data_IF_066008240686
#
_entry.id   IF_066008240686
#
_cell.length_a   1.000
_cell.length_b   1.000
_cell.length_c   1.000
_cell.angle_alpha   90.00
_cell.angle_beta   90.00
_cell.angle_gamma   90.00
#
_symmetry.space_group_name_H-M   'P 1'
#
loop_
_entity.id
_entity.type
_entity.pdbx_description
1 polymer ?
#
# COMPACT_ATOMS: atom_id res chain seq x y z
N UNK A 1 20.47 -42.45 49.83
CA UNK A 1 19.87 -42.11 48.68
C UNK A 1 18.75 -41.13 48.62
N UNK A 2 18.42 -39.96 48.07
CA UNK A 2 17.92 -38.90 48.01
C UNK A 2 17.09 -38.56 47.03
N UNK A 3 17.50 -38.79 46.07
CA UNK A 3 16.99 -38.78 44.74
C UNK A 3 18.09 -39.29 43.38
N UNK A 4 17.23 -39.67 42.30
CA UNK A 4 17.84 -40.35 41.15
C UNK A 4 17.54 -39.73 39.74
N UNK A 5 17.63 -38.93 38.97
CA UNK A 5 17.11 -37.99 38.00
C UNK A 5 17.85 -38.64 36.43
N UNK A 6 16.94 -39.28 35.85
CA UNK A 6 17.90 -39.71 34.26
C UNK A 6 17.62 -38.91 33.58
N UNK A 7 18.39 -37.87 33.00
CA UNK A 7 18.13 -36.95 31.61
C UNK A 7 18.80 -37.49 30.05
N UNK A 8 17.98 -37.78 29.30
CA UNK A 8 17.56 -38.18 27.86
C UNK A 8 17.39 -37.33 26.39
N UNK A 9 17.18 -36.08 27.24
CA UNK A 9 16.89 -34.94 26.46
C UNK A 9 17.88 -33.69 26.11
N UNK A 10 18.44 -33.74 27.17
CA UNK A 10 19.66 -32.45 27.10
C UNK A 10 20.29 -32.20 25.92
N UNK A 11 20.72 -31.60 24.88
CA UNK A 11 20.98 -31.12 23.53
C UNK A 11 22.54 -31.30 23.81
N UNK A 12 22.96 -32.58 22.88
CA UNK A 12 24.64 -32.51 23.01
C UNK A 12 24.87 -33.71 23.78
N UNK A 13 24.25 -34.02 24.77
CA UNK A 13 24.80 -35.07 25.71
C UNK A 13 24.37 -36.36 25.60
N UNK A 14 25.01 -37.28 26.01
CA UNK A 14 24.31 -38.94 26.10
C UNK A 14 23.30 -38.76 27.53
N UNK A 15 22.47 -39.85 27.18
CA UNK A 15 21.21 -39.98 28.60
C UNK A 15 22.50 -40.46 29.40
N UNK A 16 22.02 -39.54 30.40
CA UNK A 16 22.90 -39.78 31.97
C UNK A 16 21.78 -39.92 33.11
N UNK A 17 22.72 -40.30 34.30
CA UNK A 17 21.73 -40.55 35.09
C UNK A 17 22.67 -39.98 36.58
N UNK A 18 21.77 -38.35 37.00
CA UNK A 18 22.40 -38.03 38.34
C UNK A 18 21.89 -38.59 39.58
N UNK A 19 22.68 -39.26 40.52
CA UNK A 19 22.45 -39.28 41.88
C UNK A 19 22.96 -38.99 43.15
N UNK A 20 21.98 -38.66 44.26
CA UNK A 20 21.65 -38.06 45.04
C UNK A 20 21.85 -38.83 46.31
N UNK A 21 23.10 -38.73 47.33
CA UNK A 21 23.44 -38.98 48.43
C UNK A 21 23.94 -38.73 49.42
N UNK A 22 23.85 -38.52 50.55
CA UNK A 22 24.02 -37.93 51.99
C UNK A 22 25.21 -39.35 52.61
N UNK A 23 26.24 -38.69 52.85
CA UNK A 23 27.41 -39.64 53.41
C UNK A 23 27.15 -39.24 55.18
N UNK A 24 26.60 -39.87 56.00
CA UNK A 24 26.45 -40.38 57.27
C UNK A 24 27.75 -40.82 57.92
N UNK A 25 28.55 -40.76 59.68
CA UNK A 25 28.76 -41.00 60.11
C UNK A 25 27.65 -41.78 61.27
N UNK A 26 27.83 -42.60 61.98
CA UNK A 26 27.31 -43.05 63.38
C UNK A 26 28.81 -43.30 64.40
N UNK A 27 28.07 -43.40 65.76
CA UNK A 27 28.77 -43.94 66.64
C UNK A 27 30.07 -42.90 67.00
N UNK A 28 29.75 -40.95 66.95
CA UNK A 28 30.99 -40.24 67.27
C UNK A 28 31.46 -40.38 68.37
N UNK A 29 32.74 -40.51 68.57
CA UNK A 29 33.03 -40.63 70.48
C UNK A 29 33.15 -39.07 71.30
N UNK A 30 33.11 -37.89 69.79
CA UNK A 30 33.00 -36.62 69.95
C UNK A 30 32.00 -35.76 69.43
N UNK A 31 30.90 -35.08 69.78
CA UNK A 31 29.90 -34.24 69.28
C UNK A 31 28.81 -35.28 69.08
N UNK A 32 27.95 -34.81 68.37
CA UNK A 32 26.74 -35.40 67.50
C UNK A 32 26.75 -36.89 67.14
N UNK A 33 25.93 -37.44 67.92
CA UNK A 33 26.20 -39.53 67.56
C UNK A 33 25.92 -39.58 66.21
N UNK A 34 25.20 -38.72 65.10
CA UNK A 34 25.05 -38.81 63.94
C UNK A 34 25.72 -37.37 63.40
N UNK A 35 26.34 -38.07 62.26
CA UNK A 35 27.18 -36.35 61.73
C UNK A 35 26.99 -36.37 59.86
N UNK A 36 26.75 -35.73 59.42
CA UNK A 36 26.80 -35.63 58.33
C UNK A 36 28.65 -35.08 57.90
N UNK A 37 29.27 -36.21 56.60
CA UNK A 37 30.52 -36.56 56.77
C UNK A 37 31.11 -37.30 56.08
N UNK A 38 31.81 -36.62 54.38
CA UNK A 38 32.12 -37.59 53.67
C UNK A 38 33.46 -38.86 54.32
N UNK A 39 34.61 -37.92 54.63
CA UNK A 39 36.11 -38.85 55.15
C UNK A 39 35.28 -39.90 56.38
N UNK A 40 34.22 -38.98 57.34
CA UNK A 40 33.90 -40.05 58.12
C UNK A 40 33.07 -41.15 58.05
N UNK A 41 31.96 -41.54 57.32
CA UNK A 41 31.02 -42.27 56.57
C UNK A 41 32.17 -43.18 56.01
N UNK A 42 32.75 -42.41 54.68
CA UNK A 42 33.99 -43.58 54.13
C UNK A 42 34.64 -44.69 55.02
N UNK A 43 35.58 -44.17 55.98
CA UNK A 43 35.66 -44.53 57.08
C UNK A 43 35.31 -45.61 58.18
N UNK A 44 34.02 -45.47 58.13
CA UNK A 44 33.04 -46.35 58.62
C UNK A 44 33.00 -47.50 57.42
N UNK A 45 32.80 -47.41 56.34
CA UNK A 45 32.39 -48.17 54.84
C UNK A 45 33.86 -49.04 55.66
N UNK A 46 35.13 -48.58 55.77
CA UNK A 46 35.83 -49.56 55.90
C UNK A 46 37.11 -48.90 54.44
N UNK A 47 36.98 -47.40 54.14
CA UNK A 47 37.62 -47.01 53.35
C UNK A 47 38.92 -46.22 54.09
N UNK A 48 39.64 -46.27 54.00
CA UNK A 48 40.92 -45.70 54.32
C UNK A 48 42.05 -44.80 53.53
N UNK A 49 42.20 -43.43 53.76
CA UNK A 49 43.40 -42.90 52.49
C UNK A 49 44.36 -43.87 53.16
N UNK A 50 45.14 -44.12 51.88
CA UNK A 50 46.58 -44.62 51.96
C UNK A 50 47.92 -43.77 51.26
N UNK A 51 48.93 -43.97 51.86
CA UNK A 51 50.10 -43.66 51.05
C UNK A 51 50.24 -41.98 51.26
N UNK A 52 51.25 -41.28 50.84
CA UNK A 52 51.92 -39.49 51.48
C UNK A 52 51.55 -39.22 50.46
N UNK A 53 50.93 -37.60 50.71
CA UNK A 53 50.91 -36.23 49.69
C UNK A 53 52.54 -36.33 49.00
N UNK A 54 53.38 -36.41 50.15
CA UNK A 54 54.84 -36.16 49.73
C UNK A 54 55.08 -37.43 48.66
N UNK A 55 55.20 -38.30 48.72
CA UNK A 55 54.84 -39.67 47.42
C UNK A 55 54.71 -40.03 46.24
N UNK A 56 53.96 -39.10 45.86
CA UNK A 56 52.79 -38.59 45.30
C UNK A 56 51.52 -40.09 44.89
N UNK A 57 51.82 -40.98 45.82
CA UNK A 57 51.23 -42.36 45.84
C UNK A 57 49.80 -42.19 46.71
N UNK A 58 49.64 -40.97 46.97
CA UNK A 58 47.96 -40.75 47.75
C UNK A 58 46.95 -41.29 47.02
N UNK A 59 46.05 -42.05 47.50
CA UNK A 59 44.87 -42.68 47.15
C UNK A 59 44.10 -42.15 48.33
N UNK A 60 42.82 -41.10 48.09
CA UNK A 60 41.94 -40.81 48.97
C UNK A 60 41.13 -41.96 48.99
N UNK A 61 40.66 -42.32 50.30
CA UNK A 61 39.33 -42.67 50.68
C UNK A 61 38.23 -42.81 49.58
N UNK A 62 38.35 -41.90 49.51
CA UNK A 62 37.26 -41.23 47.77
C UNK A 62 37.26 -41.96 46.82
N UNK A 63 38.61 -41.85 46.65
CA UNK A 63 39.27 -42.35 45.18
C UNK A 63 39.16 -44.06 45.20
N UNK A 64 39.36 -44.72 46.36
CA UNK A 64 39.16 -45.93 46.52
C UNK A 64 37.77 -46.79 46.68
N UNK A 65 36.58 -45.56 47.10
CA UNK A 65 35.04 -45.94 47.38
C UNK A 65 35.02 -46.27 45.63
N UNK A 66 35.34 -44.67 45.55
CA UNK A 66 34.75 -44.86 43.51
C UNK A 66 35.48 -45.90 43.17
N UNK A 67 36.07 -46.26 43.26
CA UNK A 67 36.98 -47.63 42.69
C UNK A 67 36.19 -48.51 42.89
N UNK A 68 35.90 -49.18 43.67
CA UNK A 68 34.75 -49.97 44.35
C UNK A 68 33.26 -49.81 44.27
N UNK A 69 32.63 -48.83 43.80
CA UNK A 69 31.35 -48.30 43.51
C UNK A 69 31.45 -48.38 41.59
N UNK A 70 32.52 -48.41 41.18
CA UNK A 70 33.03 -48.72 39.21
C UNK A 70 32.94 -50.17 39.43
N UNK A 71 33.44 -50.76 40.24
CA UNK A 71 33.83 -52.51 40.33
C UNK A 71 32.47 -52.92 40.37
N UNK A 72 31.83 -52.22 41.40
CA UNK A 72 30.14 -53.21 41.86
C UNK A 72 29.02 -52.52 41.04
N UNK A 73 29.00 -51.48 40.11
CA UNK A 73 28.35 -51.11 39.17
C UNK A 73 28.62 -52.28 37.80
N UNK A 74 29.79 -52.62 37.19
CA UNK A 74 30.55 -53.49 36.18
C UNK A 74 29.97 -54.75 36.46
N UNK A 75 30.31 -54.74 37.92
CA UNK A 75 29.71 -57.12 37.70
C UNK A 75 28.26 -56.97 37.71
N UNK A 76 27.78 -55.87 38.30
CA UNK A 76 25.92 -55.54 38.04
C UNK A 76 25.63 -55.45 36.56
N UNK A 77 25.95 -55.00 36.28
CA UNK A 77 25.34 -54.39 34.90
C UNK A 77 26.04 -55.75 33.87
N UNK A 78 27.47 -56.45 34.08
CA UNK A 78 27.39 -57.44 33.53
C UNK A 78 26.86 -58.93 33.76
N UNK A 79 26.02 -58.86 34.87
CA UNK A 79 25.21 -59.98 35.19
C UNK A 79 23.78 -59.74 34.85
N UNK A 80 23.42 -58.23 34.26
CA UNK A 80 22.25 -58.01 33.40
C UNK A 80 22.62 -57.71 31.86
N UNK A 81 23.72 -58.40 31.38
CA UNK A 81 23.62 -58.56 30.30
C UNK A 81 24.43 -56.99 30.00
N UNK A 82 24.69 -56.36 30.33
CA UNK A 82 25.29 -54.98 29.13
C UNK A 82 26.78 -55.02 29.81
N UNK A 83 27.11 -54.56 28.66
CA UNK A 83 29.08 -54.17 28.65
C UNK A 83 29.07 -52.74 29.14
N UNK A 84 30.08 -52.73 30.05
CA UNK A 84 30.52 -51.08 30.12
C UNK A 84 32.03 -51.18 29.74
N UNK A 85 32.25 -49.99 28.80
CA UNK A 85 33.60 -49.87 28.62
C UNK A 85 34.23 -49.09 29.25
N UNK A 86 35.50 -49.59 29.14
CA UNK A 86 36.67 -48.48 29.92
C UNK A 86 37.02 -47.32 28.94
N UNK A 87 36.71 -46.24 29.36
CA UNK A 87 37.34 -45.13 28.47
C UNK A 87 38.89 -44.62 29.00
N UNK A 88 40.06 -44.62 28.91
CA UNK A 88 41.56 -44.90 29.14
C UNK A 88 41.35 -43.87 29.70
N UNK A 89 42.01 -43.59 31.18
CA UNK A 89 42.67 -42.83 31.82
C UNK A 89 43.62 -41.62 30.63
N UNK A 90 43.07 -40.49 30.28
CA UNK A 90 43.98 -39.11 29.90
C UNK A 90 43.07 -38.50 31.04
N UNK A 91 44.22 -38.33 32.20
CA UNK A 91 43.74 -36.84 32.93
C UNK A 91 44.84 -35.92 32.18
N UNK A 92 44.48 -34.59 33.03
CA UNK A 92 44.92 -33.58 32.38
C UNK A 92 45.01 -32.86 30.61
N UNK A 93 44.49 -31.92 30.80
CA UNK A 93 44.59 -30.87 29.55
C UNK A 93 42.99 -30.71 28.22
N UNK A 94 42.02 -32.06 28.60
CA UNK A 94 41.29 -32.09 27.87
C UNK A 94 39.75 -31.09 27.71
N UNK A 95 39.70 -30.54 29.50
CA UNK A 95 38.26 -30.51 29.70
C UNK A 95 38.21 -28.55 29.41
N UNK A 96 39.29 -27.83 29.60
CA UNK A 96 39.16 -26.62 30.04
C UNK A 96 39.48 -25.77 28.25
N UNK A 97 39.70 -26.50 27.40
CA UNK A 97 39.90 -25.57 26.19
C UNK A 97 38.89 -25.91 25.41
N UNK A 98 37.97 -26.83 25.00
CA UNK A 98 36.92 -27.64 24.68
C UNK A 98 35.89 -26.37 24.86
N UNK A 99 35.39 -26.07 25.97
CA UNK A 99 34.42 -24.94 26.40
C UNK A 99 34.78 -24.02 25.89
N UNK A 100 35.98 -23.50 25.85
CA UNK A 100 36.32 -21.70 25.26
C UNK A 100 36.45 -22.04 23.45
N UNK A 101 36.51 -22.93 23.04
CA UNK A 101 36.72 -23.49 21.56
C UNK A 101 35.11 -23.01 21.06
N UNK A 102 34.50 -24.17 21.76
CA UNK A 102 33.05 -24.17 21.55
C UNK A 102 32.06 -23.13 21.62
N UNK A 103 32.30 -22.33 22.74
CA UNK A 103 32.04 -20.52 22.97
C UNK A 103 32.29 -19.57 21.81
N UNK A 104 33.55 -19.84 21.36
CA UNK A 104 33.74 -19.09 19.99
C UNK A 104 33.64 -19.33 18.67
N UNK A 105 33.16 -20.41 18.60
CA UNK A 105 32.61 -21.34 17.66
C UNK A 105 31.34 -20.95 17.45
N UNK A 106 30.34 -21.16 18.36
CA UNK A 106 29.25 -20.90 18.48
C UNK A 106 28.87 -19.15 18.27
N UNK A 107 29.76 -18.54 19.12
CA UNK A 107 29.90 -16.79 18.94
C UNK A 107 29.81 -16.28 17.44
N UNK A 108 30.63 -17.50 16.28
CA UNK A 108 31.18 -16.86 15.29
C UNK A 108 29.82 -17.04 14.54
N UNK A 109 29.31 -18.63 14.55
CA UNK A 109 27.86 -18.74 13.99
C UNK A 109 26.99 -17.56 14.28
N UNK A 110 26.81 -17.38 15.40
CA UNK A 110 25.71 -16.28 15.59
C UNK A 110 25.89 -15.13 14.90
N UNK A 111 27.39 -14.86 15.02
CA UNK A 111 28.15 -13.57 13.89
C UNK A 111 27.65 -13.74 12.55
N UNK A 112 27.68 -14.74 12.11
CA UNK A 112 27.73 -14.85 10.55
C UNK A 112 26.31 -14.92 10.25
N UNK A 113 25.35 -15.72 10.72
CA UNK A 113 24.03 -15.66 10.81
C UNK A 113 23.44 -14.28 10.61
N UNK A 114 23.75 -13.16 11.56
CA UNK A 114 23.78 -11.60 11.92
C UNK A 114 24.22 -10.76 10.35
N UNK A 115 25.02 -11.41 9.94
CA UNK A 115 26.01 -10.52 8.72
C UNK A 115 25.06 -11.00 7.44
N UNK A 116 24.55 -12.64 7.57
CA UNK A 116 23.57 -13.06 5.93
C UNK A 116 22.26 -12.37 6.45
N UNK A 117 21.95 -12.54 7.62
CA UNK A 117 20.01 -11.43 7.68
C UNK A 117 20.56 -9.89 7.37
N UNK A 118 21.95 -9.15 7.52
CA UNK A 118 21.63 -8.20 7.44
C UNK A 118 22.23 -7.99 6.05
N UNK A 119 22.81 -8.46 5.57
CA UNK A 119 23.37 -8.64 3.82
C UNK A 119 22.01 -8.89 3.32
N UNK A 120 21.03 -9.94 3.42
CA UNK A 120 19.59 -9.84 2.44
C UNK A 120 19.04 -8.88 3.11
N UNK A 121 18.84 -8.47 4.15
CA UNK A 121 18.00 -6.71 4.52
C UNK A 121 18.54 -5.77 3.40
N UNK A 122 19.97 -5.64 3.35
CA UNK A 122 20.19 -4.69 2.85
C UNK A 122 20.17 -4.76 0.65
N UNK A 123 20.39 -6.18 0.54
CA UNK A 123 19.76 -6.45 -1.02
C UNK A 123 17.99 -5.62 -0.94
N UNK A 124 17.71 -6.30 -0.17
CA UNK A 124 15.85 -6.14 -0.09
C UNK A 124 15.67 -4.49 -0.45
N UNK A 125 16.33 -3.25 0.39
CA UNK A 125 15.99 -2.27 0.77
C UNK A 125 16.97 -1.74 -0.89
N UNK A 126 17.87 -2.33 -1.49
CA UNK A 126 18.21 -1.96 -2.65
C UNK A 126 17.16 -2.45 -3.79
N UNK A 127 16.61 -3.25 -3.63
CA UNK A 127 15.80 -3.85 -4.80
C UNK A 127 14.24 -2.84 -5.09
N UNK A 128 14.09 -2.86 -3.21
CA UNK A 128 12.78 -1.30 -2.65
C UNK A 128 13.08 -0.12 -3.63
N UNK A 129 14.61 -0.01 -3.58
CA UNK A 129 14.89 1.75 -3.69
C UNK A 129 15.14 2.48 -5.51
N UNK A 130 15.42 0.66 -5.66
CA UNK A 130 15.39 0.33 -7.77
C UNK A 130 13.94 0.73 -8.07
N UNK A 131 12.86 0.06 -7.22
CA UNK A 131 11.62 -0.10 -8.09
C UNK A 131 11.24 1.34 -7.76
N UNK A 132 11.40 1.82 -6.32
CA UNK A 132 10.55 2.88 -5.97
C UNK A 132 11.60 4.38 -6.77
N UNK A 133 12.76 4.12 -7.29
CA UNK A 133 13.02 5.37 -8.78
C UNK A 133 12.80 4.82 -9.97
N UNK A 134 12.22 3.48 -10.51
CA UNK A 134 10.97 3.28 -11.65
C UNK A 134 10.16 4.01 -11.66
N UNK A 135 9.45 3.95 -10.49
CA UNK A 135 7.98 4.24 -10.30
C UNK A 135 8.00 6.13 -10.16
N UNK A 136 9.06 6.49 -9.51
CA UNK A 136 9.12 7.98 -9.77
C UNK A 136 9.41 8.78 -11.13
N UNK A 137 10.48 7.66 -11.91
CA UNK A 137 10.33 8.27 -13.33
C UNK A 137 9.32 7.60 -13.81
N UNK A 138 8.34 7.51 -13.74
CA UNK A 138 7.19 7.05 -14.36
C UNK A 138 6.50 8.43 -13.82
N UNK A 139 5.93 8.42 -12.77
CA UNK A 139 5.04 9.83 -12.50
C UNK A 139 5.80 10.70 -12.95
N UNK A 140 6.57 11.09 -12.64
CA UNK A 140 7.70 12.50 -13.80
C UNK A 140 7.13 12.42 -14.74
N UNK A 141 7.17 11.45 -15.69
CA UNK A 141 6.77 11.51 -17.33
C UNK A 141 5.56 11.72 -17.27
N UNK A 142 4.29 11.01 -16.55
CA UNK A 142 3.09 11.37 -16.45
C UNK A 142 2.34 12.78 -16.08
N UNK A 143 3.34 13.08 -15.04
CA UNK A 143 3.26 14.83 -14.94
C UNK A 143 3.71 15.99 -15.52
N UNK A 144 4.84 15.75 -16.54
CA UNK A 144 4.83 16.45 -17.62
C UNK A 144 3.97 16.24 -18.63
N UNK A 145 3.69 15.19 -19.42
CA UNK A 145 2.58 15.24 -20.02
C UNK A 145 1.28 15.41 -20.14
N UNK A 146 0.68 15.14 -18.74
CA UNK A 146 -0.28 16.42 -17.98
C UNK A 146 0.02 18.15 -18.09
N UNK A 147 0.99 18.73 -17.52
CA UNK A 147 1.50 20.04 -17.70
C UNK A 147 1.44 20.58 -19.09
N UNK A 148 1.88 19.36 -20.10
CA UNK A 148 1.89 20.15 -21.66
C UNK A 148 0.15 19.56 -22.35
N UNK A 149 -0.82 19.20 -21.27
CA UNK A 149 -2.16 18.91 -21.79
C UNK A 149 -2.94 20.46 -21.12
N UNK A 150 -2.68 20.60 -20.20
CA UNK A 150 -2.72 21.85 -19.32
C UNK A 150 -2.86 22.86 -19.74
N UNK A 151 -1.58 23.19 -20.61
CA UNK A 151 -1.29 24.07 -21.23
C UNK A 151 -1.64 24.61 -22.40
N UNK A 152 -2.07 23.24 -23.42
CA UNK A 152 -2.89 23.37 -25.24
C UNK A 152 -4.76 23.34 -24.29
N UNK A 153 -4.93 22.99 -23.39
CA UNK A 153 -6.46 23.36 -22.39
C UNK A 153 -6.49 25.02 -22.43
N UNK A 154 -5.72 25.42 -21.57
CA UNK A 154 -5.15 26.82 -21.04
C UNK A 154 -5.64 27.91 -22.57
N UNK A 155 -4.84 27.58 -23.59
CA UNK A 155 -4.70 28.15 -24.75
C UNK A 155 -5.84 27.85 -25.95
N UNK A 156 -6.93 26.46 -25.40
CA UNK A 156 -8.30 26.79 -26.25
C UNK A 156 -8.93 27.86 -25.69
N UNK A 157 -8.68 27.45 -23.97
CA UNK A 157 -10.18 28.57 -23.35
C UNK A 157 -10.28 30.05 -23.37
N UNK A 158 -8.48 30.54 -24.21
CA UNK A 158 -8.30 31.70 -24.40
C UNK A 158 -9.01 31.83 -25.95
N UNK A 159 -8.95 30.93 -26.83
CA UNK A 159 -9.56 31.65 -27.97
C UNK A 159 -11.08 31.13 -28.09
N UNK A 160 -11.79 30.23 -27.06
CA UNK A 160 -12.90 30.18 -26.89
C UNK A 160 -13.32 31.53 -26.76
N UNK A 161 -12.90 32.17 -25.23
CA UNK A 161 -12.96 33.52 -24.46
C UNK A 161 -13.15 34.59 -25.96
N UNK A 162 -12.07 34.25 -26.73
CA UNK A 162 -12.25 35.67 -27.49
C UNK A 162 -13.44 35.57 -28.81
N UNK A 163 -13.82 34.01 -29.30
CA UNK A 163 -14.70 33.17 -30.11
C UNK A 163 -16.29 34.24 -29.44
N UNK A 164 -16.10 34.02 -28.30
CA UNK A 164 -17.47 33.77 -27.58
C UNK A 164 -18.21 35.58 -27.45
N UNK A 165 -17.05 36.52 -26.95
CA UNK A 165 -17.10 38.40 -27.16
C UNK A 165 -17.37 37.98 -28.48
N UNK A 166 -17.19 37.68 -29.57
CA UNK A 166 -17.19 38.25 -30.77
C UNK A 166 -18.36 37.76 -30.91
N UNK A 167 -18.97 36.80 -30.82
CA UNK A 167 -20.45 36.28 -30.84
C UNK A 167 -21.32 37.26 -30.36
N UNK A 168 -20.88 37.71 -29.20
CA UNK A 168 -22.02 38.60 -28.56
C UNK A 168 -22.32 39.76 -29.55
N UNK A 169 -21.21 40.31 -29.75
CA UNK A 169 -20.76 42.36 -30.65
C UNK A 169 -21.93 41.53 -31.75
N UNK A 170 -21.39 40.36 -32.68
CA UNK A 170 -22.46 40.28 -33.35
C UNK A 170 -23.52 39.94 -33.25
N UNK A 171 -24.08 39.16 -32.05
CA UNK A 171 -25.43 39.24 -31.46
C UNK A 171 -26.23 40.73 -31.61
N UNK A 172 -25.09 41.31 -30.81
CA UNK A 172 -26.06 42.75 -30.68
C UNK A 172 -25.99 43.83 -32.15
N UNK A 173 -24.81 43.75 -32.47
CA UNK A 173 -25.67 43.73 -34.44
C UNK A 173 -26.57 43.66 -34.98
N UNK A 174 -26.46 42.18 -35.00
CA UNK A 174 -28.08 41.27 -35.34
C UNK A 174 -28.96 41.28 -35.27
N UNK A 175 -29.15 42.11 -33.74
CA UNK A 175 -30.51 42.67 -33.43
C UNK A 175 -31.03 44.24 -33.31
N UNK A 176 -29.87 45.00 -33.38
CA UNK A 176 -29.84 46.04 -34.07
C UNK A 176 -30.52 46.19 -35.63
N UNK A 177 -30.02 45.58 -36.61
CA UNK A 177 -30.41 45.52 -37.78
C UNK A 177 -31.71 45.14 -38.11
N UNK A 178 -32.37 44.36 -37.47
CA UNK A 178 -33.15 43.61 -37.37
C UNK A 178 -34.83 44.56 -37.07
N UNK A 179 -34.22 45.53 -35.73
CA UNK A 179 -35.01 46.42 -35.47
C UNK A 179 -35.10 48.04 -36.43
N UNK A 180 -34.01 47.55 -37.76
CA UNK A 180 -34.22 48.94 -38.34
C UNK A 180 -34.43 48.03 -39.52
N UNK A 181 -34.63 47.35 -39.99
CA UNK A 181 -35.28 46.46 -41.02
C UNK A 181 -36.96 46.14 -40.57
N UNK A 182 -37.42 45.84 -39.88
CA UNK A 182 -38.80 46.19 -38.83
C UNK A 182 -39.28 47.68 -38.79
N UNK A 183 -38.50 49.02 -37.94
CA UNK A 183 -38.71 50.11 -38.42
C UNK A 183 -39.06 50.81 -40.24
N UNK A 184 -37.79 50.14 -41.14
CA UNK A 184 -38.37 50.34 -42.36
C UNK A 184 -39.27 49.86 -43.21
N UNK A 185 -39.66 48.52 -42.95
CA UNK A 185 -40.90 47.92 -43.22
C UNK A 185 -42.19 48.40 -42.67
N UNK A 186 -42.14 48.92 -41.81
CA UNK A 186 -43.81 49.77 -41.23
C UNK A 186 -43.21 50.94 -41.85
N UNK A 187 -42.65 51.85 -41.88
CA UNK A 187 -42.63 52.75 -42.97
C UNK A 187 -43.16 53.05 -44.56
N UNK A 188 -42.61 51.58 -44.73
CA UNK A 188 -42.98 51.34 -46.80
C UNK A 188 -44.06 50.99 -46.58
N UNK A 189 -44.99 50.38 -45.61
CA UNK A 189 -46.41 49.53 -45.10
C UNK A 189 -47.42 50.95 -44.82
N UNK A 190 -46.81 52.08 -44.06
CA UNK A 190 -47.75 53.17 -44.17
C UNK A 190 -47.62 53.99 -45.25
N UNK A 191 -46.52 53.94 -46.47
CA UNK A 191 -46.64 54.66 -46.84
C UNK A 191 -47.41 54.17 -47.79
N UNK A 192 -47.27 52.50 -48.23
CA UNK A 192 -48.55 52.04 -49.35
C UNK A 192 -49.50 52.47 -49.05
N UNK A 193 -50.31 52.28 -47.24
CA UNK A 193 -51.55 52.61 -47.42
C UNK A 193 -51.94 53.83 -47.72
N UNK A 194 -50.91 54.50 -47.32
CA UNK A 194 -51.27 56.40 -47.84
C UNK A 194 -51.90 56.40 -49.10
N UNK A 195 -50.89 55.80 -50.10
CA UNK A 195 -50.58 55.87 -51.39
C UNK A 195 -51.86 55.36 -52.19
N UNK A 196 -52.36 54.26 -51.61
CA UNK A 196 -53.66 53.82 -51.76
C UNK A 196 -54.76 54.11 -51.65
N UNK A 197 -55.22 54.82 -50.45
CA UNK A 197 -56.24 55.99 -50.33
C UNK A 197 -56.63 57.01 -51.38
N UNK A 198 -55.28 57.35 -52.00
CA UNK A 198 -55.47 58.33 -53.23
C UNK A 198 -55.40 57.87 -54.18
N UNK A 199 -57.15 58.07 -54.77
CA UNK A 199 -57.41 57.96 -56.34
C UNK A 199 -57.43 59.20 -57.40
N UNK A 200 -56.99 58.73 -58.46
CA UNK A 200 -56.83 59.28 -59.49
C UNK A 200 -57.99 59.28 -60.40
N UNK A 201 -58.17 60.79 -61.15
CA UNK A 201 -59.76 60.97 -62.15
C UNK A 201 -59.36 59.41 -63.01
N UNK A 202 -58.75 58.59 -63.32
CA UNK A 202 -58.66 57.40 -64.28
C UNK A 202 -59.01 56.26 -62.94
N UNK A 203 -59.47 56.12 -62.14
CA UNK A 203 -59.53 55.48 -61.12
C UNK A 203 -58.29 54.10 -60.86
N UNK A 204 -57.25 54.37 -61.26
CA UNK A 204 -55.81 54.35 -60.88
C UNK A 204 -55.40 54.90 -59.39
N UNK A 205 -54.73 54.37 -58.72
CA UNK A 205 -54.52 54.51 -57.49
C UNK A 205 -52.65 54.83 -57.40
N UNK A 206 -52.39 55.88 -56.82
CA UNK A 206 -51.10 56.51 -56.79
C UNK A 206 -49.94 55.43 -56.36
N UNK A 207 -50.63 54.18 -55.55
CA UNK A 207 -49.37 53.45 -55.39
C UNK A 207 -48.92 52.21 -56.89
N UNK A 208 -49.83 52.34 -57.39
CA UNK A 208 -49.70 51.70 -58.63
C UNK A 208 -48.55 52.31 -59.73
N UNK A 209 -49.33 53.93 -59.86
CA UNK A 209 -47.97 54.56 -60.21
C UNK A 209 -46.62 54.60 -60.12
N UNK A 210 -46.95 54.54 -58.89
CA UNK A 210 -45.02 54.99 -57.77
C UNK A 210 -44.25 53.19 -57.98
N UNK A 211 -45.21 52.34 -57.89
CA UNK A 211 -44.39 50.68 -58.61
C UNK A 211 -43.87 50.48 -59.83
N UNK A 212 -44.67 51.32 -60.79
CA UNK A 212 -44.52 51.31 -62.11
C UNK A 212 -43.15 52.63 -62.38
N UNK A 213 -43.01 53.51 -61.86
CA UNK A 213 -42.02 54.65 -61.87
C UNK A 213 -41.04 53.85 -61.56
N UNK A 214 -40.97 53.49 -60.09
CA UNK A 214 -39.55 52.78 -59.40
C UNK A 214 -39.13 51.56 -60.19
N UNK A 215 -39.86 50.77 -60.59
CA UNK A 215 -39.67 49.25 -61.81
C UNK A 215 -38.60 50.16 -63.16
N UNK A 216 -39.58 51.43 -63.75
CA UNK A 216 -38.39 51.88 -64.93
C UNK A 216 -37.42 52.46 -64.54
N UNK A 217 -37.31 53.35 -63.19
CA UNK A 217 -36.32 54.04 -62.73
C UNK A 217 -35.03 53.39 -62.52
N UNK A 218 -35.35 51.95 -61.80
CA UNK A 218 -34.24 50.77 -60.70
C UNK A 218 -33.73 49.41 -61.69
N UNK A 219 -35.01 49.83 -62.66
CA UNK A 219 -35.55 48.49 -63.72
C UNK A 219 -35.86 47.42 -62.87
N UNK A 220 -36.40 46.70 -63.95
CA UNK A 220 -37.91 45.47 -63.47
C UNK A 220 -37.07 44.44 -62.63
N UNK A 221 -35.80 43.98 -63.05
CA UNK A 221 -34.88 42.86 -62.39
C UNK A 221 -34.83 43.28 -60.82
N UNK A 222 -34.07 44.49 -60.33
CA UNK A 222 -34.09 44.97 -59.36
C UNK A 222 -35.30 45.49 -58.36
N UNK A 223 -36.12 45.45 -59.13
CA UNK A 223 -37.78 46.10 -58.71
C UNK A 223 -38.02 44.75 -58.20
N UNK A 224 -38.33 43.56 -59.20
CA UNK A 224 -38.69 42.39 -58.97
C UNK A 224 -37.98 41.85 -57.72
N UNK A 225 -36.73 41.62 -57.19
CA UNK A 225 -35.83 41.27 -56.07
C UNK A 225 -36.20 41.44 -54.97
N UNK A 226 -36.61 43.29 -54.96
CA UNK A 226 -37.35 43.93 -53.84
C UNK A 226 -38.51 43.33 -53.39
N UNK A 227 -39.41 43.17 -54.21
CA UNK A 227 -40.76 42.74 -53.90
C UNK A 227 -40.75 41.20 -53.60
N UNK A 228 -40.30 40.38 -54.28
CA UNK A 228 -40.04 39.37 -53.81
C UNK A 228 -39.48 39.31 -52.06
N UNK A 229 -38.26 39.91 -51.76
CA UNK A 229 -37.79 39.72 -50.74
C UNK A 229 -38.64 40.53 -49.58
N UNK A 230 -39.53 41.60 -49.75
CA UNK A 230 -40.73 42.09 -49.02
C UNK A 230 -41.52 41.44 -48.66
N UNK A 231 -42.08 40.35 -50.04
CA UNK A 231 -42.82 39.23 -49.12
C UNK A 231 -42.71 38.12 -49.09
N UNK A 232 -41.43 37.54 -49.22
CA UNK A 232 -41.00 36.10 -48.90
C UNK A 232 -41.47 35.69 -47.18
N UNK A 233 -42.47 35.36 -47.19
CA UNK A 233 -42.77 34.45 -46.00
C UNK A 233 -42.32 33.56 -45.45
N UNK A 234 -41.51 32.99 -46.76
CA UNK A 234 -41.15 31.65 -46.18
C UNK A 234 -39.16 31.79 -45.95
N UNK A 235 -38.70 32.50 -46.55
CA UNK A 235 -37.50 33.56 -45.54
C UNK A 235 -37.72 33.81 -43.90
N UNK A 236 -38.84 35.12 -43.96
CA UNK A 236 -39.25 35.12 -42.79
C UNK A 236 -39.26 34.07 -41.67
N UNK A 237 -40.02 33.34 -41.73
CA UNK A 237 -40.49 31.55 -41.22
C UNK A 237 -39.26 31.10 -41.10
N UNK A 238 -38.23 31.35 -41.97
CA UNK A 238 -36.98 30.40 -41.72
C UNK A 238 -35.90 31.13 -40.99
N UNK A 239 -36.02 32.32 -40.89
CA UNK A 239 -35.36 33.08 -40.08
C UNK A 239 -36.04 33.21 -38.69
N UNK A 240 -37.08 32.99 -38.58
CA UNK A 240 -37.80 32.74 -37.10
C UNK A 240 -37.29 31.86 -36.68
N UNK A 241 -37.69 30.45 -37.49
CA UNK A 241 -37.10 29.07 -36.71
C UNK A 241 -35.35 29.14 -36.82
N UNK A 242 -34.86 29.37 -37.29
CA UNK A 242 -33.84 29.52 -36.72
C UNK A 242 -32.99 30.39 -35.44
N UNK A 243 -33.89 31.29 -35.32
CA UNK A 243 -33.49 31.97 -33.69
C UNK A 243 -33.93 30.98 -32.74
N UNK A 244 -35.01 30.30 -33.25
CA UNK A 244 -36.10 29.53 -32.29
C UNK A 244 -34.76 28.18 -31.54
N UNK A 245 -34.48 27.42 -32.92
CA UNK A 245 -33.54 26.35 -32.99
C UNK A 245 -32.06 26.92 -31.56
N UNK A 246 -31.63 27.89 -32.33
CA UNK A 246 -30.51 28.30 -31.86
C UNK A 246 -30.71 29.16 -29.91
N UNK A 247 -32.16 29.61 -30.02
CA UNK A 247 -32.04 29.49 -28.50
C UNK A 247 -32.30 28.54 -27.79
N UNK A 248 -33.31 27.62 -28.18
CA UNK A 248 -33.17 25.90 -27.60
C UNK A 248 -31.60 25.11 -27.49
N UNK A 249 -30.98 25.47 -28.63
CA UNK A 249 -29.55 24.71 -28.71
C UNK A 249 -28.36 25.18 -27.25
N UNK A 250 -28.80 26.17 -26.94
CA UNK A 250 -28.48 27.10 -25.82
C UNK A 250 -28.87 27.16 -24.22
N UNK A 251 -29.82 26.25 -24.25
CA UNK A 251 -30.30 25.76 -22.74
C UNK A 251 -30.24 24.03 -22.83
N UNK A 252 -29.61 23.85 -23.69
CA UNK A 252 -29.20 22.57 -23.41
C UNK A 252 -27.92 21.96 -22.90
N UNK A 253 -27.50 22.82 -21.66
CA UNK A 253 -26.26 22.27 -20.51
C UNK A 253 -25.54 21.46 -21.49
N UNK A 254 -24.55 21.49 -21.32
CA UNK A 254 -23.15 20.38 -22.34
C UNK A 254 -23.73 19.02 -21.62
N UNK A 255 -24.22 17.77 -21.83
CA UNK A 255 -23.80 16.86 -20.92
C UNK A 255 -22.92 16.78 -19.97
N UNK A 256 -22.99 16.91 -18.99
CA UNK A 256 -21.78 16.33 -17.92
C UNK A 256 -20.30 16.17 -18.57
N UNK A 257 -19.49 16.58 -18.95
CA UNK A 257 -18.20 16.05 -19.37
C UNK A 257 -18.24 14.90 -18.33
N UNK A 258 -18.37 13.25 -18.93
CA UNK A 258 -17.29 12.81 -18.09
C UNK A 258 -16.03 12.98 -17.97
N UNK A 259 -15.49 14.16 -17.53
CA UNK A 259 -14.32 13.94 -16.77
C UNK A 259 -14.90 13.58 -15.57
N UNK A 260 -13.50 12.90 -14.94
CA UNK A 260 -13.49 11.89 -13.61
C UNK A 260 -14.65 10.44 -14.00
N UNK A 261 -14.12 9.19 -15.16
CA UNK A 261 -13.99 8.25 -14.29
C UNK A 261 -14.08 8.20 -12.92
N UNK A 262 -14.40 8.45 -12.13
CA UNK A 262 -14.58 7.79 -10.50
C UNK A 262 -16.02 7.87 -10.28
N UNK A 263 -16.24 6.81 -10.57
CA UNK A 263 -17.61 5.48 -10.37
C UNK A 263 -18.15 6.12 -8.48
N UNK A 264 -18.11 7.64 -8.20
CA UNK A 264 -18.67 7.46 -6.97
C UNK A 264 -20.32 6.61 -6.66
N UNK A 265 -20.22 5.08 -6.46
CA UNK A 265 -21.25 4.52 -6.29
C UNK A 265 -21.21 4.76 -4.63
N UNK A 266 -22.02 5.05 -3.90
CA UNK A 266 -22.21 4.79 -2.85
C UNK A 266 -21.70 4.23 -1.73
N UNK A 267 -20.18 4.14 -1.07
CA UNK A 267 -20.01 3.65 0.00
C UNK A 267 -20.50 4.64 0.86
N UNK A 268 -22.10 4.19 1.31
CA UNK A 268 -22.33 4.07 2.65
C UNK A 268 -22.16 3.00 3.34
N UNK A 269 -22.25 3.60 4.89
CA UNK A 269 -21.79 2.58 6.08
C UNK A 269 -20.26 2.01 6.48
N UNK A 270 -19.92 2.93 6.53
CA UNK A 270 -18.50 2.97 8.01
C UNK A 270 -18.83 1.77 8.71
N UNK A 271 -18.96 0.84 8.77
CA UNK A 271 -19.30 -0.22 9.57
C UNK A 271 -17.90 0.20 10.41
N UNK A 272 -18.11 0.68 11.75
CA UNK A 272 -16.68 0.43 12.21
C UNK A 272 -17.24 -0.83 13.55
N UNK A 273 -16.34 -1.92 13.23
CA UNK A 273 -16.55 -3.16 13.76
C UNK A 273 -15.13 -2.96 14.63
N UNK A 274 -15.28 -2.93 15.62
CA UNK A 274 -14.10 -3.49 16.77
C UNK A 274 -13.76 -4.72 16.87
N UNK A 275 -13.46 -5.28 16.31
CA UNK A 275 -12.68 -6.84 16.71
C UNK A 275 -12.09 -6.53 17.95
N UNK A 276 -12.71 -7.24 19.20
CA UNK A 276 -12.19 -7.77 20.34
C UNK A 276 -11.76 -9.20 20.60
N UNK A 277 -10.39 -8.98 20.79
CA UNK A 277 -9.48 -10.41 20.76
C UNK A 277 -10.16 -11.51 21.79
N UNK A 278 -10.58 -12.25 21.11
CA UNK A 278 -10.74 -13.79 22.04
C UNK A 278 -9.67 -15.06 20.73
N UNK A 279 -8.70 -15.07 21.79
CA UNK A 279 -7.97 -16.08 21.91
C UNK A 279 -8.22 -17.67 22.81
N UNK A 280 -8.54 -18.01 21.51
CA UNK A 280 -8.94 -19.50 22.04
C UNK A 280 -7.50 -20.93 22.12
N UNK A 281 -7.32 -20.63 23.30
CA UNK A 281 -6.35 -22.54 23.18
C UNK A 281 -7.10 -23.16 23.34
N UNK A 282 -6.86 -23.92 21.85
CA UNK A 282 -7.25 -25.39 21.80
C UNK A 282 -5.57 -26.18 21.73
N UNK A 283 -4.88 -26.77 22.77
CA UNK A 283 -4.37 -27.89 22.24
C UNK A 283 -3.48 -28.47 23.79
N UNK A 284 -4.35 -29.11 24.64
CA UNK A 284 -3.60 -29.86 25.84
C UNK A 284 -3.75 -31.07 25.41
#
# INVERSE_FOLDING_TARGET
>A
MFGAYSNADEPGSAPHLHVDFILVKRQNKRGLTIQVGQEGALKEMGYYTTGSKKNKDLVTAQTRWQAAQRKLLRTTARNHGLQVQESGKSKTIANHLNTEIYKRTTKLKELDQKIEEKKMWAENVKSEAEKNKKELSEILRTKQELDIEIQMKKANIEEITKIKKKNKELREENTFLKKSINILQESIDLAENCFKTYLLKNKENLWNIFKQKLSETFGSKKYERYNIIRHDTELNEKLAQHERDYLEGERRDPPPTQLFGYDAKTDNESDFHCEELTIENENL
#
